data_IF_937669934634
#
_entry.id   IF_937669934634
#
_cell.length_a   1.000
_cell.length_b   1.000
_cell.length_c   1.000
_cell.angle_alpha   90.00
_cell.angle_beta   90.00
_cell.angle_gamma   90.00
#
_symmetry.space_group_name_H-M   'P 1'
#
loop_
_entity.id
_entity.type
_entity.pdbx_description
1 polymer ?
#
# COMPACT_ATOMS: atom_id res chain seq x y z
N UNK A 1 28.27 12.18 49.79
CA UNK A 1 28.27 12.47 48.80
C UNK A 1 29.51 13.89 48.11
N UNK A 2 30.50 13.15 48.18
CA UNK A 2 31.84 14.28 48.13
C UNK A 2 33.32 13.26 47.83
N UNK A 3 33.01 12.62 46.69
CA UNK A 3 33.71 11.80 46.53
C UNK A 3 34.34 12.58 44.66
N UNK A 4 33.40 12.76 44.03
CA UNK A 4 33.40 13.22 42.65
C UNK A 4 34.49 14.49 42.12
N UNK A 5 34.07 15.08 42.90
CA UNK A 5 34.44 16.83 42.22
C UNK A 5 36.52 16.89 42.78
N UNK A 6 36.93 16.03 43.15
CA UNK A 6 38.14 15.89 43.77
C UNK A 6 38.98 14.76 42.63
N UNK A 7 38.44 14.66 41.51
CA UNK A 7 39.06 14.01 40.80
C UNK A 7 39.16 14.40 39.29
N UNK A 8 38.39 15.48 39.10
CA UNK A 8 38.47 16.35 37.93
C UNK A 8 39.51 17.37 37.92
N UNK A 9 39.67 17.98 39.16
CA UNK A 9 40.73 19.07 39.68
C UNK A 9 41.85 18.88 39.55
N UNK A 10 42.32 17.41 40.13
CA UNK A 10 43.44 16.97 40.02
C UNK A 10 44.10 16.34 38.37
N UNK A 11 42.61 15.29 37.66
CA UNK A 11 42.97 15.61 36.36
C UNK A 11 43.48 16.85 35.31
N UNK A 12 42.94 18.05 36.20
CA UNK A 12 42.95 19.15 35.52
C UNK A 12 44.54 19.96 35.59
N UNK A 13 45.11 20.00 37.30
CA UNK A 13 46.51 19.93 37.21
C UNK A 13 47.06 19.08 37.03
N UNK A 14 46.98 17.74 36.50
CA UNK A 14 48.15 16.94 35.62
C UNK A 14 48.55 17.81 34.79
N UNK A 15 47.40 18.42 33.89
CA UNK A 15 47.42 18.64 32.62
C UNK A 15 48.84 20.35 32.46
N UNK A 16 48.32 20.82 33.77
CA UNK A 16 49.32 22.44 33.83
C UNK A 16 50.30 22.18 35.04
N UNK A 17 51.01 21.21 34.86
CA UNK A 17 52.39 20.35 36.00
C UNK A 17 53.24 21.21 35.08
N UNK A 18 54.83 21.42 35.19
CA UNK A 18 55.90 21.90 34.94
C UNK A 18 56.34 20.75 33.42
N UNK A 19 56.21 20.09 33.30
CA UNK A 19 56.48 18.76 31.90
C UNK A 19 54.82 18.82 31.02
N UNK A 20 54.14 19.25 31.35
CA UNK A 20 52.79 19.61 30.59
C UNK A 20 52.97 21.24 29.76
N UNK A 21 53.78 22.37 30.59
CA UNK A 21 53.86 23.57 29.35
C UNK A 21 54.42 22.88 28.37
N UNK A 22 56.02 21.92 28.18
CA UNK A 22 56.35 21.61 27.03
C UNK A 22 55.45 21.08 26.02
N UNK A 23 54.49 20.21 26.44
CA UNK A 23 53.47 19.40 25.88
C UNK A 23 52.14 20.45 25.25
N UNK A 24 51.92 21.36 26.24
CA UNK A 24 50.87 22.30 25.45
C UNK A 24 51.55 23.14 24.44
N UNK A 25 52.89 23.69 24.56
CA UNK A 25 53.96 24.61 23.44
C UNK A 25 54.09 23.83 22.57
N UNK A 26 54.38 22.39 22.41
CA UNK A 26 54.02 21.14 21.12
C UNK A 26 53.07 21.52 20.69
N UNK A 27 51.74 21.00 21.22
CA UNK A 27 50.11 21.06 20.72
C UNK A 27 50.10 22.18 19.92
N UNK A 28 50.51 23.48 20.59
CA UNK A 28 50.27 24.79 20.15
C UNK A 28 50.84 24.98 18.49
N UNK A 29 52.52 24.66 18.23
CA UNK A 29 53.20 24.38 17.61
C UNK A 29 52.42 23.74 16.18
N UNK A 30 52.17 22.03 16.67
CA UNK A 30 51.79 21.41 15.83
C UNK A 30 50.36 21.54 15.36
N UNK A 31 49.33 22.21 16.07
CA UNK A 31 47.72 23.09 15.81
C UNK A 31 48.47 24.08 14.81
N UNK A 32 49.62 24.80 15.12
CA UNK A 32 49.88 26.25 14.31
C UNK A 32 49.99 25.80 12.88
N UNK A 33 51.01 24.34 12.40
CA UNK A 33 51.61 23.61 11.68
C UNK A 33 50.54 22.99 10.69
N UNK A 34 49.69 22.65 11.27
CA UNK A 34 48.23 21.71 10.91
C UNK A 34 47.52 22.85 10.32
N UNK A 35 47.45 23.87 11.07
CA UNK A 35 46.55 24.81 10.62
C UNK A 35 47.00 25.70 9.06
N UNK A 36 48.50 25.67 8.85
CA UNK A 36 48.76 26.42 7.80
C UNK A 36 49.04 25.43 6.36
N UNK A 37 49.15 23.78 6.93
CA UNK A 37 48.77 22.92 6.20
C UNK A 37 47.34 23.10 5.28
N UNK A 38 46.62 22.60 6.33
CA UNK A 38 45.18 23.15 6.25
C UNK A 38 44.44 23.89 5.30
N UNK A 39 45.28 25.16 5.51
CA UNK A 39 44.94 26.69 4.69
C UNK A 39 45.68 26.14 3.14
N UNK A 40 46.82 25.60 3.29
CA UNK A 40 47.41 25.54 1.84
C UNK A 40 46.91 24.33 0.81
N UNK A 41 46.67 23.02 1.85
CA UNK A 41 45.71 22.06 0.86
C UNK A 41 44.28 22.80 0.78
N UNK A 42 43.69 23.22 1.45
CA UNK A 42 42.36 23.84 1.22
C UNK A 42 42.36 25.00 -0.18
N UNK A 43 43.52 25.31 -0.49
CA UNK A 43 43.59 26.47 -1.48
C UNK A 43 44.06 25.96 -2.94
N UNK A 44 44.37 24.56 -2.71
CA UNK A 44 44.38 23.76 -3.96
C UNK A 44 43.42 23.67 -4.61
N UNK A 45 43.60 23.91 -6.25
CA UNK A 45 42.70 23.89 -7.22
C UNK A 45 42.22 21.83 -7.34
N UNK A 46 40.97 21.83 -6.44
CA UNK A 46 40.44 20.23 -6.89
C UNK A 46 39.56 20.02 -7.99
N UNK A 47 39.09 18.58 -8.24
CA UNK A 47 38.42 18.62 -9.19
C UNK A 47 37.41 17.92 -8.49
N UNK A 48 36.22 17.49 -8.35
CA UNK A 48 34.87 17.00 -7.98
C UNK A 48 33.81 16.74 -8.43
N UNK A 49 33.37 15.44 -8.56
CA UNK A 49 32.09 14.90 -9.09
C UNK A 49 31.25 15.17 -8.68
N UNK A 50 29.94 15.78 -9.02
CA UNK A 50 28.91 15.83 -8.15
C UNK A 50 27.68 15.21 -8.94
N UNK A 51 26.81 14.88 -8.63
CA UNK A 51 25.45 14.29 -9.26
C UNK A 51 24.48 15.75 -9.17
N UNK A 52 23.84 15.83 -10.08
CA UNK A 52 22.77 16.38 -10.32
C UNK A 52 21.45 16.17 -10.94
N UNK A 53 20.30 16.32 -10.65
CA UNK A 53 18.62 15.43 -10.64
C UNK A 53 18.56 16.27 -11.70
N UNK A 54 18.21 15.75 -12.71
CA UNK A 54 17.10 16.02 -13.61
C UNK A 54 15.61 15.80 -13.34
N UNK A 55 14.80 17.32 -13.34
CA UNK A 55 13.58 16.85 -13.22
C UNK A 55 12.78 17.57 -14.72
N UNK A 56 11.66 17.46 -15.30
CA UNK A 56 10.72 18.56 -16.39
C UNK A 56 10.11 18.94 -15.33
N UNK A 57 9.92 20.49 -15.78
CA UNK A 57 8.68 21.20 -15.83
C UNK A 57 7.69 21.44 -16.42
N UNK A 58 6.40 21.77 -16.68
CA UNK A 58 5.32 22.06 -17.51
C UNK A 58 5.41 21.37 -18.31
N UNK A 59 5.00 19.88 -18.27
CA UNK A 59 4.91 19.15 -19.17
C UNK A 59 3.32 18.78 -19.10
N UNK A 60 2.69 19.44 -20.32
CA UNK A 60 1.54 19.11 -20.61
C UNK A 60 0.45 17.40 -20.38
N UNK A 61 -0.37 17.40 -19.81
CA UNK A 61 -0.95 16.03 -19.34
C UNK A 61 -1.01 15.42 -20.34
N UNK A 62 -1.65 15.47 -21.35
CA UNK A 62 -1.74 14.81 -23.09
C UNK A 62 0.33 14.63 -22.94
N UNK A 63 0.70 14.58 -22.94
CA UNK A 63 2.36 14.33 -22.90
C UNK A 63 2.57 13.16 -22.58
N UNK A 64 2.99 11.99 -22.95
CA UNK A 64 3.99 10.96 -22.91
C UNK A 64 5.71 10.82 -22.95
N UNK A 65 5.96 10.40 -22.26
CA UNK A 65 7.18 10.59 -22.01
C UNK A 65 7.86 9.37 -22.66
N UNK A 66 8.26 8.93 -23.82
CA UNK A 66 8.78 7.80 -24.16
C UNK A 66 10.14 7.12 -23.79
N UNK A 67 11.05 7.83 -24.14
CA UNK A 67 12.60 7.62 -23.16
C UNK A 67 12.15 7.71 -22.36
N UNK A 68 12.94 7.06 -21.06
CA UNK A 68 13.32 7.17 -19.63
C UNK A 68 14.62 8.25 -19.66
N UNK A 69 14.40 9.40 -19.47
CA UNK A 69 15.67 10.51 -19.07
C UNK A 69 16.56 10.10 -17.98
N UNK A 70 17.53 9.56 -18.15
CA UNK A 70 18.55 9.89 -16.86
C UNK A 70 18.09 10.48 -15.75
N UNK A 71 18.04 9.75 -14.32
CA UNK A 71 17.89 10.10 -13.49
C UNK A 71 18.44 11.43 -12.73
N UNK A 72 19.88 11.44 -13.00
CA UNK A 72 20.76 12.06 -12.76
C UNK A 72 22.10 12.23 -13.85
N UNK A 73 22.14 13.64 -13.79
CA UNK A 73 23.86 13.85 -14.98
C UNK A 73 25.24 14.23 -14.18
N UNK A 74 25.89 13.56 -13.74
CA UNK A 74 27.47 13.53 -13.20
C UNK A 74 28.24 14.85 -13.77
N UNK A 75 28.41 15.68 -12.98
CA UNK A 75 29.04 16.87 -13.54
C UNK A 75 30.31 16.99 -12.61
N UNK A 76 31.82 17.61 -13.51
CA UNK A 76 32.94 17.64 -13.02
C UNK A 76 33.60 19.21 -12.51
N UNK A 77 33.27 19.18 -11.38
CA UNK A 77 33.54 20.89 -10.95
C UNK A 77 34.94 21.05 -10.49
N UNK A 78 35.84 21.57 -10.94
CA UNK A 78 36.67 22.50 -10.61
C UNK A 78 36.82 23.67 -9.69
N UNK A 79 37.06 23.77 -8.42
CA UNK A 79 37.39 24.83 -7.96
C UNK A 79 38.47 24.92 -6.46
N UNK A 80 38.78 25.95 -5.64
CA UNK A 80 39.41 25.88 -4.54
C UNK A 80 38.53 24.76 -3.12
N UNK A 81 39.99 24.13 -3.35
CA UNK A 81 39.00 22.74 -2.07
C UNK A 81 38.06 23.42 -1.09
N UNK A 82 38.34 24.36 -0.25
CA UNK A 82 37.18 25.17 0.54
C UNK A 82 36.11 25.26 -0.21
N UNK A 83 35.75 25.96 -1.37
CA UNK A 83 34.51 26.04 -1.84
C UNK A 83 34.17 24.64 -2.26
N UNK A 84 34.37 24.01 -2.88
CA UNK A 84 33.54 22.25 -3.22
C UNK A 84 33.71 21.78 -1.57
N UNK A 85 34.39 22.13 -0.53
CA UNK A 85 33.95 21.44 0.61
C UNK A 85 32.94 21.91 1.08
N UNK A 86 32.51 23.70 1.29
CA UNK A 86 31.08 24.28 1.35
C UNK A 86 30.54 24.04 0.60
N UNK A 87 30.21 23.76 -0.49
CA UNK A 87 28.85 23.04 -1.71
C UNK A 87 28.48 21.71 -1.34
N UNK A 88 29.97 20.62 -0.75
CA UNK A 88 29.19 19.65 -0.70
C UNK A 88 28.33 19.64 0.50
N UNK A 89 28.98 20.08 1.57
CA UNK A 89 28.41 20.18 2.73
C UNK A 89 26.71 20.78 2.66
N UNK A 90 26.63 21.80 1.94
CA UNK A 90 24.97 22.82 1.38
C UNK A 90 24.34 21.62 0.51
N UNK A 91 25.22 20.68 -0.27
CA UNK A 91 24.19 19.63 -1.37
C UNK A 91 23.89 18.16 -0.17
N UNK A 92 24.42 18.31 1.18
CA UNK A 92 23.65 17.00 1.64
C UNK A 92 22.02 17.56 2.30
N UNK A 93 22.03 18.45 2.43
CA UNK A 93 20.50 19.24 2.92
C UNK A 93 19.70 20.08 1.34
N UNK A 94 20.30 20.36 0.78
CA UNK A 94 19.51 20.71 -0.89
C UNK A 94 20.27 19.82 -1.89
N UNK A 95 19.90 18.76 -2.43
CA UNK A 95 20.58 18.34 -3.73
C UNK A 95 20.27 18.86 -4.86
N UNK A 96 21.45 19.23 -5.61
CA UNK A 96 21.16 19.97 -6.72
C UNK A 96 20.07 19.35 -8.12
N UNK A 97 19.34 20.29 -8.33
CA UNK A 97 18.13 19.71 -9.27
C UNK A 97 18.27 21.01 -10.88
N UNK A 98 18.29 20.45 -11.65
CA UNK A 98 18.51 21.15 -13.17
C UNK A 98 17.00 20.69 -13.55
N UNK A 99 16.28 22.05 -13.51
CA UNK A 99 14.63 22.20 -13.97
C UNK A 99 14.71 22.26 -15.67
N UNK A 100 13.75 21.63 -16.32
CA UNK A 100 14.18 21.41 -17.49
C UNK A 100 12.37 21.74 -18.23
N UNK A 101 12.26 23.24 -18.26
CA UNK A 101 11.34 23.31 -19.04
C UNK A 101 10.63 22.58 -19.90
N UNK A 102 9.62 21.52 -20.27
CA UNK A 102 9.18 21.07 -21.39
C UNK A 102 9.05 21.97 -22.32
N UNK A 103 8.20 23.26 -22.19
CA UNK A 103 7.20 23.86 -22.99
C UNK A 103 8.23 25.04 -24.13
N UNK A 104 9.35 25.00 -24.32
CA UNK A 104 10.44 25.16 -24.26
C UNK A 104 10.94 24.40 -26.29
N UNK A 105 10.84 23.11 -25.30
CA UNK A 105 11.45 22.34 -26.42
C UNK A 105 10.22 21.85 -27.23
N UNK A 106 8.70 21.80 -26.78
CA UNK A 106 7.58 21.38 -27.75
C UNK A 106 7.57 22.00 -28.66
N UNK A 107 7.74 21.40 -30.10
CA UNK A 107 7.68 21.18 -31.22
C UNK A 107 6.01 21.25 -31.91
N UNK A 108 5.29 20.86 -31.18
CA UNK A 108 3.88 20.59 -31.81
C UNK A 108 3.25 19.95 -32.31
N UNK A 109 4.35 18.44 -32.79
CA UNK A 109 4.59 17.80 -33.43
C UNK A 109 3.56 16.79 -32.45
N UNK A 110 3.06 15.54 -33.39
CA UNK A 110 2.16 14.47 -32.49
C UNK A 110 3.27 13.62 -31.88
N UNK A 111 4.46 13.43 -32.82
CA UNK A 111 5.87 12.66 -32.47
C UNK A 111 6.52 13.52 -32.33
N UNK A 112 7.45 13.66 -31.26
CA UNK A 112 8.71 14.60 -31.55
C UNK A 112 9.69 13.60 -30.63
N UNK A 113 11.23 14.36 -31.41
CA UNK A 113 12.40 14.27 -30.20
C UNK A 113 13.08 14.98 -29.96
N UNK A 114 12.93 15.94 -28.28
CA UNK A 114 13.63 16.64 -28.15
C UNK A 114 15.15 16.60 -28.21
N UNK A 115 15.82 17.15 -28.02
CA UNK A 115 17.47 17.88 -28.32
C UNK A 115 17.74 18.72 -27.43
N UNK A 116 18.42 18.67 -26.68
CA UNK A 116 19.22 19.44 -25.21
C UNK A 116 20.49 19.42 -26.16
N UNK A 117 21.06 20.70 -26.16
CA UNK A 117 22.50 20.42 -26.38
C UNK A 117 23.16 20.75 -25.36
N UNK A 118 24.93 20.49 -25.83
CA UNK A 118 26.13 20.84 -24.77
C UNK A 118 25.84 21.99 -24.18
N UNK A 119 25.56 22.88 -25.56
CA UNK A 119 25.48 24.84 -25.20
C UNK A 119 24.29 24.63 -24.21
N UNK A 120 23.17 24.26 -24.14
CA UNK A 120 21.85 24.66 -23.58
C UNK A 120 22.35 24.21 -22.36
N UNK A 121 22.59 22.67 -21.80
CA UNK A 121 23.34 21.94 -20.95
C UNK A 121 24.20 22.86 -19.90
N UNK A 122 25.03 22.90 -20.20
CA UNK A 122 26.45 24.03 -19.83
C UNK A 122 25.21 25.42 -19.48
N UNK A 123 24.66 26.21 -20.15
CA UNK A 123 23.94 27.77 -19.69
C UNK A 123 23.06 27.01 -17.99
N UNK A 124 22.15 25.78 -18.69
CA UNK A 124 21.47 25.35 -17.61
C UNK A 124 22.40 25.04 -15.89
N UNK A 125 23.06 24.66 -16.48
CA UNK A 125 24.13 23.89 -15.08
C UNK A 125 24.86 25.26 -14.10
N UNK A 126 25.56 26.33 -15.46
CA UNK A 126 25.68 27.33 -14.96
C UNK A 126 24.98 28.52 -13.64
N UNK A 127 23.60 28.09 -14.21
CA UNK A 127 22.76 28.90 -13.26
C UNK A 127 22.69 28.21 -11.94
N UNK A 128 23.01 26.97 -11.64
CA UNK A 128 22.88 26.23 -10.02
C UNK A 128 24.10 26.26 -9.55
N UNK A 129 25.30 26.48 -10.01
CA UNK A 129 26.56 26.39 -9.49
C UNK A 129 27.48 27.95 -9.54
N UNK A 130 27.98 28.34 -8.26
CA UNK A 130 28.42 29.95 -7.74
C UNK A 130 29.49 30.06 -9.02
N UNK A 131 29.43 31.36 -9.80
CA UNK A 131 29.85 31.89 -10.70
C UNK A 131 31.86 31.33 -10.42
N UNK A 132 32.00 30.98 -9.44
CA UNK A 132 33.57 30.75 -9.44
C UNK A 132 33.35 29.30 -9.65
N UNK A 133 32.41 28.75 -9.45
CA UNK A 133 33.51 27.21 -9.88
C UNK A 133 33.18 26.89 -11.91
N UNK A 134 33.86 26.55 -11.75
CA UNK A 134 34.57 26.10 -13.57
C UNK A 134 33.49 24.35 -13.67
N UNK A 135 32.85 24.40 -14.37
CA UNK A 135 31.63 22.99 -15.47
C UNK A 135 33.42 22.85 -15.82
N UNK A 136 34.17 21.37 -15.59
CA UNK A 136 35.04 20.92 -16.50
C UNK A 136 34.48 20.04 -17.41
N UNK A 137 33.39 19.16 -16.97
CA UNK A 137 32.89 18.22 -17.79
C UNK A 137 31.62 17.77 -17.22
N UNK A 138 30.58 17.60 -18.01
CA UNK A 138 29.17 16.67 -17.49
C UNK A 138 29.14 15.48 -18.42
N UNK A 139 28.45 14.72 -17.80
CA UNK A 139 27.56 13.11 -18.74
C UNK A 139 26.47 13.05 -18.35
N UNK A 140 25.22 12.24 -19.40
CA UNK A 140 26.05 12.98 -20.63
C UNK A 140 25.91 14.37 -21.00
N UNK A 141 26.82 14.43 -22.02
CA UNK A 141 26.68 15.81 -22.54
C UNK A 141 25.86 16.31 -23.66
N UNK A 142 24.86 15.32 -24.17
CA UNK A 142 23.72 16.03 -24.09
C UNK A 142 22.55 15.13 -24.42
N UNK A 143 21.15 15.42 -23.93
CA UNK A 143 19.93 14.62 -23.44
C UNK A 143 18.97 14.83 -24.84
N UNK A 144 18.41 13.07 -25.16
CA UNK A 144 17.85 13.58 -25.88
C UNK A 144 16.68 12.51 -25.50
N UNK A 145 15.26 13.08 -25.70
CA UNK A 145 13.99 12.00 -25.44
C UNK A 145 13.15 11.90 -26.32
N UNK A 146 12.50 10.54 -26.78
CA UNK A 146 11.46 11.29 -27.35
C UNK A 146 10.15 11.27 -26.70
N UNK A 147 8.87 12.32 -26.84
CA UNK A 147 7.41 12.18 -26.55
C UNK A 147 6.16 12.36 -27.56
N UNK A 148 5.53 11.87 -27.28
CA UNK A 148 4.30 11.94 -27.87
C UNK A 148 3.33 12.32 -26.88
N UNK A 149 2.06 13.22 -28.02
CA UNK A 149 1.12 13.80 -27.90
C UNK A 149 0.15 12.29 -27.55
N UNK A 150 -0.31 11.88 -26.47
CA UNK A 150 -0.58 10.45 -26.10
C UNK A 150 -2.79 10.56 -26.61
N UNK A 151 -2.83 9.92 -27.21
CA UNK A 151 -4.43 9.27 -27.24
C UNK A 151 -4.58 8.95 -25.92
N UNK A 152 -5.76 9.78 -25.31
CA UNK A 152 -6.79 9.41 -24.31
C UNK A 152 -7.63 8.65 -24.06
N UNK A 153 -7.80 7.64 -23.18
CA UNK A 153 -8.99 7.09 -23.07
C UNK A 153 -9.44 6.95 -21.83
N UNK A 154 -10.98 6.39 -21.76
CA UNK A 154 -11.08 6.77 -19.86
C UNK A 154 -11.52 4.77 -19.77
N UNK A 155 -10.82 4.76 -18.53
CA UNK A 155 -10.67 3.15 -18.46
C UNK A 155 -11.17 2.31 -17.31
N UNK A 156 -11.87 1.42 -16.72
CA UNK A 156 -12.33 1.72 -15.63
C UNK A 156 -11.06 0.63 -14.53
N UNK A 157 -11.24 1.22 -13.57
CA UNK A 157 -10.11 1.11 -12.07
C UNK A 157 -10.26 -0.80 -11.48
N UNK A 158 -8.86 -1.64 -11.80
CA UNK A 158 -9.53 -3.26 -11.54
C UNK A 158 -8.31 -3.20 -10.12
N UNK A 159 -9.03 -3.67 -8.81
CA UNK A 159 -7.84 -3.69 -8.07
C UNK A 159 -7.34 -5.41 -8.12
N UNK A 160 -5.57 -5.09 -7.67
CA UNK A 160 -5.08 -5.83 -7.37
C UNK A 160 -4.77 -7.13 -5.97
N UNK A 161 -4.74 -6.20 -5.50
CA UNK A 161 -4.37 -6.46 -4.16
C UNK A 161 -6.30 -6.94 -3.36
N UNK A 162 -5.48 -7.16 -2.14
CA UNK A 162 -7.08 -8.06 -1.16
C UNK A 162 -6.91 -7.34 0.45
N UNK A 163 -8.24 -6.75 0.56
CA UNK A 163 -8.68 -6.69 1.75
C UNK A 163 -9.41 -7.74 3.05
N UNK A 164 -8.22 -8.45 3.68
CA UNK A 164 -8.48 -9.43 4.73
C UNK A 164 -9.42 -8.63 6.03
N UNK A 165 -10.97 -8.89 6.26
CA UNK A 165 -11.51 -8.76 7.33
C UNK A 165 -10.69 -9.97 8.67
N UNK A 166 -10.92 -9.04 9.70
CA UNK A 166 -10.63 -10.10 10.85
C UNK A 166 -11.63 -11.27 11.07
N UNK A 167 -11.49 -12.04 12.30
CA UNK A 167 -12.55 -13.15 12.27
C UNK A 167 -13.59 -13.19 12.33
N UNK A 168 -14.48 -11.95 13.08
CA UNK A 168 -15.48 -12.12 13.58
C UNK A 168 -16.50 -10.93 12.66
N UNK A 169 -16.00 -10.36 11.24
CA UNK A 169 -15.75 -9.44 10.34
C UNK A 169 -15.92 -9.90 9.26
N UNK A 170 -16.47 -9.00 7.99
CA UNK A 170 -17.00 -9.21 6.68
C UNK A 170 -16.70 -8.43 5.22
N UNK A 171 -16.34 -8.21 4.62
CA UNK A 171 -16.29 -7.07 3.60
C UNK A 171 -17.31 -7.22 3.36
N UNK A 172 -18.35 -6.03 3.47
CA UNK A 172 -19.60 -5.78 3.15
C UNK A 172 -20.13 -5.11 1.52
N UNK A 173 -19.06 -4.41 1.03
CA UNK A 173 -18.61 -3.89 0.08
C UNK A 173 -17.13 -2.68 -0.09
N UNK A 174 -16.87 -2.80 -1.27
CA UNK A 174 -15.93 -1.80 -1.85
C UNK A 174 -16.77 -0.96 -2.94
N UNK A 175 -15.57 -0.16 -2.66
CA UNK A 175 -16.36 1.13 -3.67
C UNK A 175 -14.73 1.80 -4.02
N UNK A 176 -14.58 2.04 -5.29
CA UNK A 176 -13.42 2.92 -5.49
C UNK A 176 -13.81 4.52 -6.21
N UNK A 177 -12.79 5.40 -6.04
CA UNK A 177 -13.43 6.71 -6.28
C UNK A 177 -12.40 7.64 -7.09
N UNK A 178 -11.95 7.89 -8.17
CA UNK A 178 -12.81 7.60 -8.85
C UNK A 178 -12.56 6.11 -9.25
N UNK A 179 -14.27 5.30 -9.94
CA UNK A 179 -13.75 4.03 -10.63
C UNK A 179 -13.55 3.89 -11.91
N UNK A 180 -12.96 5.06 -12.30
CA UNK A 180 -12.56 5.06 -13.90
C UNK A 180 -11.10 6.57 -14.17
N UNK A 181 -9.88 5.65 -14.77
CA UNK A 181 -9.01 7.09 -14.81
C UNK A 181 -8.86 7.09 -15.93
N UNK A 182 -8.45 8.61 -16.62
CA UNK A 182 -7.97 8.38 -17.92
C UNK A 182 -6.80 8.34 -18.10
N UNK A 183 -6.52 7.70 -19.56
CA UNK A 183 -5.07 7.04 -19.76
C UNK A 183 -4.73 7.70 -20.94
N UNK A 184 -3.28 7.94 -20.53
CA UNK A 184 -2.29 8.34 -21.81
C UNK A 184 -1.67 7.69 -22.37
N UNK A 185 -1.40 7.23 -23.23
CA UNK A 185 -0.60 6.50 -24.02
C UNK A 185 -0.80 6.53 -25.10
N UNK A 186 0.56 5.94 -26.63
CA UNK A 186 0.46 5.71 -28.08
C UNK A 186 -1.04 4.59 -27.74
N UNK A 187 -1.93 5.15 -29.19
CA UNK A 187 -2.97 4.16 -29.78
C UNK A 187 -2.82 2.81 -29.59
N UNK A 188 -1.84 2.16 -30.09
CA UNK A 188 -1.82 0.81 -30.18
C UNK A 188 -2.16 0.15 -28.69
N UNK A 189 -1.51 0.95 -27.72
CA UNK A 189 -1.59 0.43 -26.40
C UNK A 189 -2.46 0.70 -25.93
N UNK A 190 -3.12 1.67 -25.89
CA UNK A 190 -4.73 2.26 -25.70
C UNK A 190 -5.33 1.14 -26.38
N UNK A 191 -5.87 1.27 -27.35
CA UNK A 191 -6.75 -0.13 -28.38
C UNK A 191 -6.42 -1.93 -27.72
N UNK A 192 -5.63 -1.71 -26.95
CA UNK A 192 -5.67 -3.23 -25.86
C UNK A 192 -5.69 -3.63 -24.97
N UNK A 193 -5.81 -2.10 -24.16
CA UNK A 193 -5.91 -1.81 -22.82
C UNK A 193 -7.75 -1.99 -22.76
N UNK A 194 -8.48 -3.00 -21.47
CA UNK A 194 -9.72 -2.82 -21.04
C UNK A 194 -9.56 -1.87 -19.28
N UNK A 195 -8.43 -2.47 -18.85
CA UNK A 195 -8.54 -1.81 -17.77
C UNK A 195 -7.50 -1.24 -16.95
N UNK A 196 -7.24 -0.27 -15.94
CA UNK A 196 -6.08 -0.09 -15.16
C UNK A 196 -6.31 -0.92 -13.93
N UNK A 197 -5.07 -1.55 -13.18
CA UNK A 197 -4.68 -2.57 -12.65
C UNK A 197 -4.10 -1.54 -10.99
N UNK A 198 -4.35 -1.53 -10.10
CA UNK A 198 -3.40 -1.23 -8.62
C UNK A 198 -2.42 -1.76 -8.63
N UNK A 199 -1.46 -1.13 -8.05
CA UNK A 199 -0.20 -2.09 -7.43
C UNK A 199 -1.24 -2.78 -6.20
N UNK A 200 0.01 -3.83 -6.40
CA UNK A 200 -0.46 -5.07 -5.27
C UNK A 200 -0.69 -4.13 -3.84
N UNK A 201 -1.73 -5.05 -3.25
CA UNK A 201 -1.62 -4.22 -2.10
C UNK A 201 -1.90 -5.57 -0.69
N UNK A 202 -1.91 -5.52 0.09
CA UNK A 202 -2.30 -6.42 1.36
C UNK A 202 -2.94 -6.00 2.93
N UNK A 203 -4.23 -5.28 2.54
CA UNK A 203 -4.81 -4.52 4.54
C UNK A 203 -4.99 -6.05 5.21
N UNK A 204 -5.22 -6.18 6.58
CA UNK A 204 -5.33 -7.28 6.97
C UNK A 204 -6.44 -6.80 8.51
N UNK A 205 -6.67 -7.68 9.16
CA UNK A 205 -6.98 -7.32 10.07
C UNK A 205 -8.29 -6.03 10.16
N UNK A 206 -9.38 -5.98 8.98
CA UNK A 206 -9.88 -5.06 9.01
C UNK A 206 -11.22 -4.95 9.83
N UNK A 207 -11.66 -4.33 11.03
CA UNK A 207 -12.56 -4.09 11.87
C UNK A 207 -13.80 -3.53 11.95
N UNK A 208 -13.38 -2.02 11.06
CA UNK A 208 -14.15 -1.30 10.76
C UNK A 208 -14.26 -0.48 9.40
N UNK A 209 -15.10 0.20 8.97
CA UNK A 209 -15.18 0.85 7.47
C UNK A 209 -14.02 1.86 7.93
N UNK A 210 -13.30 2.06 6.08
CA UNK A 210 -11.99 2.86 6.06
C UNK A 210 -11.87 2.97 4.62
N UNK A 211 -10.96 4.22 4.58
CA UNK A 211 -10.33 4.93 3.06
C UNK A 211 -9.30 4.21 3.05
N UNK A 212 -8.72 4.17 1.70
CA UNK A 212 -7.60 3.78 1.05
C UNK A 212 -7.19 4.17 0.46
N UNK A 213 -6.08 4.91 0.09
CA UNK A 213 -5.38 5.77 -1.12
C UNK A 213 -4.37 4.56 -1.73
N UNK A 214 -5.09 4.18 -2.83
CA UNK A 214 -3.54 3.21 -3.57
C UNK A 214 -3.83 3.81 -4.92
N UNK A 215 -2.10 3.58 -5.16
CA UNK A 215 -1.54 4.16 -6.47
C UNK A 215 -1.80 2.49 -7.56
N UNK A 216 -2.26 3.62 -8.70
CA UNK A 216 -1.89 2.42 -9.71
C UNK A 216 -0.58 2.32 -9.96
N UNK A 217 -0.75 0.71 -10.55
CA UNK A 217 0.29 0.22 -11.63
C UNK A 217 1.26 1.09 -12.63
N UNK A 218 2.16 1.84 -12.25
CA UNK A 218 2.66 2.55 -13.05
C UNK A 218 3.90 1.82 -14.02
N UNK A 219 3.52 2.00 -15.56
CA UNK A 219 4.06 1.13 -16.47
C UNK A 219 4.59 2.25 -17.38
N UNK A 220 5.66 1.46 -18.20
CA UNK A 220 6.17 2.23 -19.48
C UNK A 220 5.16 2.88 -20.42
N UNK A 221 5.53 3.73 -20.81
CA UNK A 221 4.36 4.88 -21.94
C UNK A 221 3.27 5.06 -21.33
N UNK A 222 2.74 4.57 -20.01
CA UNK A 222 1.19 5.02 -19.54
C UNK A 222 1.46 6.22 -18.78
N UNK A 223 0.08 7.00 -18.79
CA UNK A 223 0.50 8.51 -18.03
C UNK A 223 -1.03 8.19 -17.23
N UNK A 224 -1.19 8.14 -16.00
CA UNK A 224 -2.80 8.25 -15.70
C UNK A 224 -3.16 9.25 -14.86
N UNK A 225 -4.53 9.86 -14.82
CA UNK A 225 -4.78 10.81 -14.08
C UNK A 225 -6.15 10.31 -13.84
N UNK A 226 -6.54 10.43 -12.44
CA UNK A 226 -5.05 10.51 -10.92
C UNK A 226 -4.38 9.28 -11.18
N UNK A 227 -3.51 9.52 -10.76
CA UNK A 227 -2.22 8.47 -10.49
C UNK A 227 -2.70 7.53 -9.16
N UNK A 228 -3.49 7.60 -8.67
CA UNK A 228 -4.05 6.81 -7.32
C UNK A 228 -5.48 7.28 -6.95
N UNK A 229 -6.26 6.12 -6.35
CA UNK A 229 -7.70 5.93 -6.56
C UNK A 229 -7.81 5.96 -5.15
N UNK A 230 -9.13 6.69 -4.54
CA UNK A 230 -9.26 6.23 -3.02
C UNK A 230 -10.28 5.20 -2.76
N UNK A 231 -10.53 4.03 -2.32
CA UNK A 231 -11.09 2.85 -1.95
C UNK A 231 -11.88 3.43 -0.94
N UNK A 232 -13.02 2.97 -0.56
CA UNK A 232 -13.74 3.42 0.88
C UNK A 232 -14.34 1.50 1.06
N UNK A 233 -14.34 1.05 2.01
CA UNK A 233 -14.32 -0.49 2.54
C UNK A 233 -15.30 -0.25 3.44
N UNK A 234 -16.50 -1.07 3.57
CA UNK A 234 -17.10 -1.44 4.12
C UNK A 234 -16.99 -2.19 4.94
N UNK A 235 -17.22 -2.78 6.06
CA UNK A 235 -16.87 -3.77 6.64
C UNK A 235 -18.19 -3.64 7.72
N UNK A 236 -18.72 -5.37 7.79
CA UNK A 236 -19.89 -5.51 7.97
C UNK A 236 -19.04 -6.69 9.37
N UNK A 237 -20.00 -6.77 10.71
CA UNK A 237 -19.55 -8.04 11.50
C UNK A 237 -20.54 -9.49 11.64
N UNK A 238 -20.33 -10.37 11.49
CA UNK A 238 -21.39 -11.87 12.00
C UNK A 238 -21.82 -11.29 13.98
N UNK A 239 -23.18 -12.26 13.78
CA UNK A 239 -23.83 -11.95 14.78
C UNK A 239 -24.28 -13.84 15.09
N UNK A 240 -24.50 -14.26 15.92
CA UNK A 240 -25.15 -15.36 16.40
C UNK A 240 -26.37 -15.06 15.98
N UNK A 241 -27.36 -15.86 15.96
CA UNK A 241 -29.07 -16.02 16.11
C UNK A 241 -29.51 -17.04 16.32
N UNK A 242 -30.39 -17.63 17.37
CA UNK A 242 -31.12 -18.43 17.75
C UNK A 242 -32.34 -18.51 17.43
N UNK A 243 -32.68 -19.48 16.89
CA UNK A 243 -34.43 -19.68 16.32
C UNK A 243 -34.93 -21.05 17.17
N UNK A 244 -36.21 -21.08 17.24
CA UNK A 244 -36.85 -22.52 17.36
C UNK A 244 -37.68 -22.90 16.10
N UNK A 245 -36.93 -24.51 16.11
CA UNK A 245 -37.56 -25.35 14.54
C UNK A 245 -38.55 -25.99 15.41
N UNK A 246 -39.27 -26.64 14.65
CA UNK A 246 -40.22 -27.75 14.59
C UNK A 246 -39.69 -29.15 14.15
N UNK A 247 -40.11 -30.38 14.92
CA UNK A 247 -39.56 -31.40 14.17
C UNK A 247 -40.75 -31.60 13.44
N UNK A 248 -40.68 -31.81 11.93
CA UNK A 248 -41.62 -32.33 11.56
C UNK A 248 -41.43 -33.97 10.66
N UNK A 249 -42.35 -34.69 10.83
CA UNK A 249 -42.23 -36.31 10.19
C UNK A 249 -42.55 -35.83 8.52
N UNK A 250 -42.20 -36.42 7.88
CA UNK A 250 -42.69 -36.15 6.18
C UNK A 250 -42.84 -38.14 5.98
N UNK A 251 -43.50 -38.13 4.81
CA UNK A 251 -44.11 -39.65 4.48
C UNK A 251 -44.66 -40.20 5.69
N UNK A 252 -45.60 -39.95 6.30
CA UNK A 252 -46.21 -40.46 7.28
C UNK A 252 -47.58 -40.99 7.01
N UNK A 253 -48.15 -42.48 7.20
CA UNK A 253 -49.02 -43.03 7.01
C UNK A 253 -50.27 -42.09 7.68
N UNK A 254 -51.87 -42.23 7.38
CA UNK A 254 -52.54 -40.77 7.26
C UNK A 254 -52.93 -40.88 8.37
N UNK A 255 -53.25 -42.29 9.54
CA UNK A 255 -53.01 -42.55 10.83
C UNK A 255 -52.20 -42.96 11.75
N UNK A 256 -51.04 -41.48 11.36
CA UNK A 256 -49.56 -41.90 12.36
C UNK A 256 -49.62 -40.49 12.39
N UNK A 257 -48.84 -39.92 13.45
CA UNK A 257 -48.39 -38.42 13.40
C UNK A 257 -46.99 -38.73 14.58
N UNK A 258 -46.21 -38.03 13.59
CA UNK A 258 -44.78 -37.95 15.17
C UNK A 258 -44.97 -36.91 16.49
N UNK A 259 -44.82 -37.19 17.02
CA UNK A 259 -44.63 -36.27 18.23
C UNK A 259 -43.03 -36.12 19.20
N UNK A 260 -42.75 -35.39 19.01
CA UNK A 260 -40.86 -35.09 19.48
C UNK A 260 -41.07 -34.62 20.76
N UNK A 261 -39.87 -34.70 21.61
CA UNK A 261 -39.81 -34.30 23.21
C UNK A 261 -38.17 -33.65 23.29
N UNK A 262 -37.98 -32.49 23.09
CA UNK A 262 -38.90 -31.65 22.97
C UNK A 262 -39.51 -31.35 21.45
N UNK A 263 -40.64 -30.57 21.39
CA UNK A 263 -41.25 -30.87 19.99
C UNK A 263 -40.68 -29.54 19.00
N UNK A 264 -40.15 -28.83 20.05
CA UNK A 264 -38.86 -27.93 18.76
C UNK A 264 -37.69 -28.04 19.27
N UNK A 265 -36.56 -27.61 18.38
CA UNK A 265 -35.09 -27.46 19.19
C UNK A 265 -34.85 -26.20 18.67
N UNK A 266 -33.53 -25.36 19.05
CA UNK A 266 -32.97 -24.76 18.91
C UNK A 266 -31.68 -24.56 18.01
N UNK A 267 -31.97 -23.81 16.77
CA UNK A 267 -31.09 -23.85 15.63
C UNK A 267 -30.19 -22.93 16.45
N UNK A 268 -28.61 -22.61 16.75
CA UNK A 268 -27.78 -21.74 17.17
C UNK A 268 -27.04 -21.64 15.58
N UNK A 269 -26.78 -20.15 14.71
CA UNK A 269 -25.77 -20.01 13.84
C UNK A 269 -25.76 -18.91 13.59
N UNK A 270 -24.46 -18.66 13.00
CA UNK A 270 -23.42 -17.86 12.62
C UNK A 270 -24.08 -16.91 11.61
N UNK A 271 -24.68 -15.52 11.30
CA UNK A 271 -24.99 -15.19 10.16
C UNK A 271 -24.67 -13.34 10.26
N UNK A 272 -24.45 -12.87 8.97
CA UNK A 272 -24.02 -11.42 9.00
C UNK A 272 -25.29 -10.29 9.60
N UNK A 273 -24.49 -9.52 10.24
CA UNK A 273 -25.41 -8.71 11.47
C UNK A 273 -26.55 -7.75 9.99
N UNK A 274 -26.03 -7.67 8.94
CA UNK A 274 -27.29 -7.03 7.63
C UNK A 274 -28.19 -7.89 7.69
N UNK A 275 -28.00 -9.40 7.94
CA UNK A 275 -28.98 -10.48 7.12
C UNK A 275 -29.90 -10.97 8.44
N UNK A 276 -29.44 -10.44 9.46
CA UNK A 276 -30.36 -10.73 11.26
C UNK A 276 -31.95 -10.91 10.80
N UNK A 277 -32.35 -9.84 10.18
CA UNK A 277 -33.84 -9.72 10.49
C UNK A 277 -34.50 -10.46 9.23
N UNK A 278 -33.69 -11.49 8.31
CA UNK A 278 -34.25 -11.87 7.02
C UNK A 278 -34.30 -13.32 6.75
N UNK A 279 -33.47 -14.09 8.19
CA UNK A 279 -33.58 -15.22 7.97
C UNK A 279 -34.66 -15.52 9.84
N UNK A 280 -35.44 -16.26 9.22
CA UNK A 280 -36.48 -17.05 9.65
C UNK A 280 -36.35 -18.48 10.60
N UNK A 281 -37.56 -18.49 11.38
CA UNK A 281 -37.71 -20.12 11.34
C UNK A 281 -38.03 -21.11 10.75
N UNK A 282 -38.97 -20.47 9.51
CA UNK A 282 -38.98 -21.32 8.07
C UNK A 282 -37.87 -21.43 7.34
N UNK A 283 -37.20 -21.12 7.11
CA UNK A 283 -36.02 -20.50 6.36
C UNK A 283 -35.20 -22.50 6.84
N UNK A 284 -36.04 -22.77 7.64
CA UNK A 284 -35.06 -24.04 8.25
C UNK A 284 -35.99 -25.23 8.28
N UNK A 285 -35.43 -26.38 7.87
CA UNK A 285 -36.58 -27.62 7.84
C UNK A 285 -35.96 -28.78 8.58
N UNK A 286 -36.15 -29.05 9.57
CA UNK A 286 -35.49 -30.59 10.29
C UNK A 286 -36.88 -31.27 10.25
N UNK A 287 -36.37 -32.55 9.56
CA UNK A 287 -37.55 -33.35 8.87
C UNK A 287 -36.79 -34.76 9.06
N UNK A 288 -37.85 -35.57 9.67
CA UNK A 288 -37.49 -37.04 9.11
C UNK A 288 -38.64 -37.68 8.71
N UNK A 289 -38.14 -38.71 7.83
CA UNK A 289 -39.14 -39.61 7.21
C UNK A 289 -39.77 -41.05 8.30
N UNK A 290 -40.84 -41.33 7.87
CA UNK A 290 -41.46 -43.01 8.81
C UNK A 290 -40.68 -44.00 8.45
N UNK A 291 -39.93 -44.01 7.04
CA UNK A 291 -39.15 -45.09 7.06
C UNK A 291 -37.42 -44.75 7.75
N UNK A 292 -37.08 -43.87 7.45
CA UNK A 292 -35.82 -43.48 9.01
C UNK A 292 -36.05 -44.12 9.89
N UNK A 293 -37.47 -43.87 10.84
CA UNK A 293 -37.61 -44.36 12.01
C UNK A 293 -37.58 -45.55 12.33
N UNK A 294 -38.44 -46.54 11.03
CA UNK A 294 -38.70 -47.65 10.96
C UNK A 294 -37.56 -48.35 10.91
N UNK A 295 -36.57 -48.15 10.47
CA UNK A 295 -35.00 -48.75 10.34
C UNK A 295 -34.40 -48.28 11.54
N UNK A 296 -34.46 -47.83 12.67
CA UNK A 296 -34.19 -47.28 13.98
C UNK A 296 -34.81 -47.68 14.79
N UNK A 297 -35.64 -49.02 15.12
CA UNK A 297 -36.65 -49.62 15.43
C UNK A 297 -35.94 -50.20 17.51
N UNK A 298 -34.60 -49.72 17.61
CA UNK A 298 -33.63 -50.24 18.53
C UNK A 298 -33.43 -48.90 19.33
N UNK A 299 -33.43 -47.62 19.19
CA UNK A 299 -33.35 -46.72 19.99
C UNK A 299 -34.22 -45.47 19.77
N UNK A 300 -35.17 -45.21 20.87
CA UNK A 300 -35.93 -44.08 21.47
C UNK A 300 -35.63 -42.93 21.04
N UNK A 301 -34.51 -42.67 20.95
CA UNK A 301 -34.48 -41.36 20.42
C UNK A 301 -33.82 -41.16 18.74
N UNK A 302 -34.38 -39.82 18.25
CA UNK A 302 -33.87 -39.73 17.22
C UNK A 302 -33.32 -38.50 17.20
N UNK A 303 -31.83 -38.80 15.79
CA UNK A 303 -30.37 -37.87 15.37
C UNK A 303 -31.17 -37.17 14.43
N UNK A 304 -31.18 -35.45 15.00
CA UNK A 304 -31.98 -34.68 14.14
C UNK A 304 -30.92 -34.05 12.91
N UNK A 305 -31.74 -34.10 11.50
CA UNK A 305 -30.65 -33.49 10.54
C UNK A 305 -31.03 -32.33 10.33
N UNK A 306 -30.61 -31.26 9.32
CA UNK A 306 -31.14 -30.12 9.11
C UNK A 306 -31.38 -30.78 7.60
N UNK A 307 -32.36 -30.94 6.61
CA UNK A 307 -32.41 -31.09 5.22
C UNK A 307 -32.37 -29.41 4.53
N UNK A 308 -32.95 -28.51 5.23
CA UNK A 308 -32.70 -27.03 4.35
C UNK A 308 -31.70 -26.12 5.32
N UNK A 309 -30.97 -25.27 4.79
CA UNK A 309 -30.26 -24.28 5.85
C UNK A 309 -30.30 -23.16 4.73
N UNK A 310 -30.94 -22.17 5.13
CA UNK A 310 -31.02 -20.68 3.95
C UNK A 310 -29.09 -20.48 4.07
N UNK A 311 -28.92 -19.92 2.57
CA UNK A 311 -28.05 -19.18 1.96
C UNK A 311 -27.35 -17.67 3.02
N UNK A 312 -25.85 -18.26 3.37
CA UNK A 312 -25.23 -16.64 3.85
C UNK A 312 -25.22 -17.30 5.55
N UNK A 313 -25.63 -18.54 6.08
CA UNK A 313 -25.44 -19.14 7.00
C UNK A 313 -24.44 -20.02 7.60
N UNK A 314 -24.16 -19.84 8.62
CA UNK A 314 -22.32 -20.85 9.04
C UNK A 314 -22.60 -20.98 10.26
N UNK A 315 -21.68 -22.41 11.00
CA UNK A 315 -21.69 -23.05 12.14
C UNK A 315 -22.37 -23.13 12.89
N UNK A 316 -23.62 -23.62 11.75
CA UNK A 316 -24.93 -24.25 12.44
C UNK A 316 -24.84 -25.22 13.41
N UNK A 317 -25.32 -24.81 14.68
CA UNK A 317 -25.57 -26.07 15.72
C UNK A 317 -26.77 -26.14 16.54
N UNK A 318 -27.37 -27.66 16.17
CA UNK A 318 -28.54 -27.86 17.06
C UNK A 318 -28.94 -28.26 17.88
N UNK A 319 -29.45 -27.66 19.26
CA UNK A 319 -29.73 -28.45 20.45
C UNK A 319 -30.90 -28.77 20.72
N UNK A 320 -31.26 -29.57 21.37
CA UNK A 320 -30.19 -30.83 21.84
C UNK A 320 -30.07 -31.27 20.08
N UNK A 321 -29.31 -32.38 20.10
CA UNK A 321 -28.76 -33.33 18.78
C UNK A 321 -29.91 -34.44 18.54
N UNK A 322 -30.40 -34.88 19.67
CA UNK A 322 -31.23 -35.84 19.57
C UNK A 322 -32.59 -35.68 20.45
N UNK A 323 -33.54 -35.75 19.80
CA UNK A 323 -34.87 -35.83 20.40
C UNK A 323 -35.45 -37.06 20.63
N UNK A 324 -36.63 -37.19 22.06
CA UNK A 324 -37.17 -38.97 22.43
C UNK A 324 -38.34 -38.51 21.47
N UNK A 325 -38.78 -39.23 20.89
CA UNK A 325 -39.75 -39.66 19.84
C UNK A 325 -41.24 -40.47 20.30
N UNK A 326 -42.35 -40.16 20.10
CA UNK A 326 -43.48 -41.39 19.90
C UNK A 326 -43.87 -41.33 18.46
N UNK A 327 -44.42 -42.43 18.22
CA UNK A 327 -45.44 -42.23 16.70
C UNK A 327 -46.90 -42.58 17.35
N UNK A 328 -48.00 -41.58 17.32
CA UNK A 328 -48.73 -41.93 17.84
C UNK A 328 -49.67 -42.15 16.95
N UNK A 329 -50.96 -42.87 17.23
CA UNK A 329 -52.06 -43.12 16.08
C UNK A 329 -52.95 -42.21 16.02
N UNK A 330 -53.42 -41.70 15.16
CA UNK A 330 -54.70 -40.98 15.25
C UNK A 330 -55.84 -41.12 14.30
N UNK A 331 -56.91 -41.21 15.10
CA UNK A 331 -58.34 -41.79 14.89
C UNK A 331 -58.60 -41.08 13.84
N UNK A 332 -59.02 -41.75 12.60
CA UNK A 332 -59.49 -41.54 11.79
C UNK A 332 -60.41 -40.28 11.74
N UNK A 333 -60.44 -38.79 11.84
CA UNK A 333 -62.29 -38.52 11.54
C UNK A 333 -62.90 -38.64 10.55
N UNK A 334 -63.84 -39.62 10.89
CA UNK A 334 -65.38 -39.86 9.95
C UNK A 334 -65.73 -38.46 9.50
#
# INVERSE_FOLDING_TARGET
MSKGKKSFEQRWNSLFGPKSHELLVFCFFLAVSFGFWLLQALNETLQREVSVRLELENVPPDVVIIDSLPPAISVTLQNKGLTLARHSFSTLFRPNRVKIDFSKYETGKKDAEIYISNADMQRMLGNIFVPSMKIQSFRPDTLRFAYNHGHSRTLPVKLTGTFKPSQQNYIQGIRIEPDSVRVFAPKAILDSMRAVYSEDFLFEGLHEAGSYHINLLQQKLLKYEPTQVNVKVSVGYYTEKTVKVPVIGLNFPADKKLRTFPAQVSITFRIESGRYNHVSTDDFVLATTYEELLDNTESSKLALQLKTVPEGVSNVRISPREVDYLIEQVAAEQ
#
